data_IF_875021015318
#
_entry.id   IF_875021015318
#
_cell.length_a   1.000
_cell.length_b   1.000
_cell.length_c   1.000
_cell.angle_alpha   90.00
_cell.angle_beta   90.00
_cell.angle_gamma   90.00
#
_symmetry.space_group_name_H-M   'P 1'
#
loop_
_entity.id
_entity.type
_entity.pdbx_description
1 polymer ?
#
# COMPACT_ATOMS: atom_id res chain seq x y z
N UNK A 1 64.29 -8.42 34.67
CA UNK A 1 62.70 -8.75 35.04
C UNK A 1 62.27 -7.81 34.77
N UNK A 2 61.21 -7.65 34.74
CA UNK A 2 59.66 -6.48 34.65
C UNK A 2 58.98 -6.93 33.74
N UNK A 3 58.09 -7.93 34.27
CA UNK A 3 56.93 -8.31 33.31
C UNK A 3 56.22 -7.37 33.26
N UNK A 4 55.89 -7.20 31.97
CA UNK A 4 54.46 -6.19 31.73
C UNK A 4 53.53 -7.05 31.72
N UNK A 5 52.30 -6.95 32.71
CA UNK A 5 51.26 -7.24 33.01
C UNK A 5 50.24 -6.62 31.64
N UNK A 6 49.63 -7.59 30.73
CA UNK A 6 48.88 -6.72 29.75
C UNK A 6 47.76 -6.98 30.53
N UNK A 7 46.89 -5.72 31.38
CA UNK A 7 45.39 -6.38 31.81
C UNK A 7 44.79 -6.51 30.67
N UNK A 8 44.15 -7.43 30.80
CA UNK A 8 43.07 -7.44 29.40
C UNK A 8 41.96 -7.14 30.20
N UNK A 9 41.73 -5.60 29.69
CA UNK A 9 40.13 -5.11 30.17
C UNK A 9 39.38 -5.37 29.35
N UNK A 10 38.53 -6.61 29.98
CA UNK A 10 37.24 -7.28 28.80
C UNK A 10 36.18 -6.76 29.46
N UNK A 11 36.09 -5.48 28.84
CA UNK A 11 35.08 -4.50 28.20
C UNK A 11 34.12 -5.07 27.68
N UNK A 12 33.30 -5.90 27.70
CA UNK A 12 32.22 -6.51 26.89
C UNK A 12 31.60 -5.36 26.35
N UNK A 13 31.90 -4.77 24.81
CA UNK A 13 31.18 -3.34 23.99
C UNK A 13 29.77 -4.27 24.35
N UNK A 14 29.00 -3.65 24.91
CA UNK A 14 27.88 -3.43 24.83
C UNK A 14 26.81 -3.89 23.23
N UNK A 15 26.22 -5.25 22.93
CA UNK A 15 26.19 -5.38 21.66
C UNK A 15 24.89 -4.23 21.11
N UNK A 16 24.88 -3.87 20.15
CA UNK A 16 23.55 -3.01 20.35
C UNK A 16 22.90 -3.36 19.06
N UNK A 17 21.80 -3.26 18.52
CA UNK A 17 21.39 -3.88 17.47
C UNK A 17 21.40 -3.17 16.18
N UNK A 18 22.57 -2.43 15.98
CA UNK A 18 23.42 -2.59 14.89
C UNK A 18 24.91 -3.25 14.67
N UNK A 19 24.77 -4.51 15.67
CA UNK A 19 25.82 -5.55 15.26
C UNK A 19 25.18 -6.88 15.06
N UNK A 20 23.83 -7.11 14.66
CA UNK A 20 22.90 -8.13 14.43
C UNK A 20 23.48 -8.37 12.52
N UNK A 21 23.40 -9.32 11.81
CA UNK A 21 23.26 -9.77 10.74
C UNK A 21 22.22 -9.30 10.19
N UNK A 22 22.41 -8.58 8.69
CA UNK A 22 21.26 -7.93 7.89
C UNK A 22 20.06 -9.26 7.34
N UNK A 23 20.46 -10.46 7.52
CA UNK A 23 19.92 -11.21 7.19
C UNK A 23 18.44 -11.74 8.54
N UNK A 24 19.13 -11.61 10.09
CA UNK A 24 18.69 -11.19 10.90
C UNK A 24 17.53 -10.58 11.22
N UNK A 25 18.09 -9.43 10.79
CA UNK A 25 17.32 -7.84 10.74
C UNK A 25 15.46 -8.15 10.00
N UNK A 26 16.30 -8.68 8.86
CA UNK A 26 15.48 -8.13 7.10
C UNK A 26 14.34 -9.57 7.63
N UNK A 27 14.53 -10.47 8.01
CA UNK A 27 13.75 -11.39 8.80
C UNK A 27 12.59 -10.84 9.99
N UNK A 28 13.38 -10.31 10.55
CA UNK A 28 12.22 -9.18 11.51
C UNK A 28 11.27 -8.27 10.38
N UNK A 29 11.82 -7.46 9.69
CA UNK A 29 11.66 -6.37 9.27
C UNK A 29 10.57 -7.21 8.06
N UNK A 30 11.08 -8.50 7.49
CA UNK A 30 9.60 -8.71 6.88
C UNK A 30 7.82 -8.87 7.67
N UNK A 31 7.90 -8.87 9.18
CA UNK A 31 7.04 -9.41 9.86
C UNK A 31 6.08 -7.60 10.10
N UNK A 32 6.82 -6.28 9.76
CA UNK A 32 6.22 -5.56 10.31
C UNK A 32 5.68 -4.94 9.09
N UNK A 33 4.84 -3.79 9.28
CA UNK A 33 3.86 -2.67 8.44
C UNK A 33 4.73 -1.82 7.48
N UNK A 34 4.91 -1.92 6.31
CA UNK A 34 5.64 -1.18 5.45
C UNK A 34 5.99 0.24 6.24
N UNK A 35 5.11 1.04 6.64
CA UNK A 35 5.81 2.16 7.73
C UNK A 35 6.64 2.20 8.75
N UNK A 36 6.77 0.63 9.06
CA UNK A 36 7.46 0.24 10.30
C UNK A 36 8.98 0.19 9.82
N UNK A 37 9.34 -0.34 8.28
CA UNK A 37 10.09 -0.91 7.92
C UNK A 37 10.92 0.20 7.64
N UNK A 38 10.05 1.38 7.37
CA UNK A 38 10.72 3.02 7.08
C UNK A 38 11.51 3.77 8.12
N UNK A 39 10.45 3.29 9.29
CA UNK A 39 11.08 3.89 10.42
C UNK A 39 12.41 3.24 10.96
N UNK A 40 12.21 1.88 11.15
CA UNK A 40 13.47 1.15 11.25
C UNK A 40 14.54 1.22 10.63
N UNK A 41 14.38 1.33 9.27
CA UNK A 41 15.54 2.11 8.15
C UNK A 41 16.55 3.00 8.92
N UNK A 42 15.44 4.22 9.42
CA UNK A 42 16.33 5.22 10.49
C UNK A 42 17.25 5.06 11.14
N UNK A 43 17.44 4.26 11.85
CA UNK A 43 18.37 3.52 13.57
C UNK A 43 19.58 3.15 13.26
N UNK A 44 19.64 2.29 12.39
CA UNK A 44 20.94 1.91 11.94
C UNK A 44 21.45 2.24 10.73
N UNK A 45 22.66 1.91 10.15
CA UNK A 45 23.00 1.05 8.73
C UNK A 45 22.70 -0.18 8.34
N UNK A 46 22.90 -0.72 9.58
CA UNK A 46 22.65 -2.31 8.93
C UNK A 46 20.70 -2.60 9.00
N UNK A 47 20.13 -2.02 9.85
CA UNK A 47 18.27 -1.68 9.34
C UNK A 47 17.95 -0.86 7.93
N UNK A 48 18.91 0.01 7.53
CA UNK A 48 19.01 0.54 6.40
C UNK A 48 19.22 -0.43 5.19
N UNK A 49 20.70 -1.10 5.32
CA UNK A 49 20.59 -1.95 4.60
C UNK A 49 19.64 -3.08 4.01
N UNK A 50 19.10 -4.31 5.06
CA UNK A 50 18.09 -4.47 5.55
C UNK A 50 16.70 -4.24 5.06
N UNK A 51 16.04 -3.11 4.73
CA UNK A 51 14.67 -2.31 4.76
C UNK A 51 15.30 -2.47 3.43
N UNK A 52 15.98 -2.40 3.00
CA UNK A 52 16.11 -1.85 1.22
C UNK A 52 16.52 -3.46 0.55
N UNK A 53 16.45 -4.53 1.10
CA UNK A 53 16.37 -5.99 0.28
C UNK A 53 14.91 -6.01 -0.64
N UNK A 54 15.02 -6.93 -1.46
CA UNK A 54 14.23 -6.90 -2.42
C UNK A 54 12.93 -8.05 -1.80
N UNK A 55 13.41 -9.14 -1.12
CA UNK A 55 12.57 -9.69 -0.48
C UNK A 55 11.55 -9.58 0.55
N UNK A 56 12.01 -8.40 1.21
CA UNK A 56 11.34 -7.69 2.52
C UNK A 56 10.40 -6.99 1.98
N UNK A 57 10.72 -6.37 0.61
CA UNK A 57 9.58 -5.59 -0.12
C UNK A 57 8.34 -6.54 -1.05
N UNK A 58 9.06 -7.89 -1.98
CA UNK A 58 8.29 -8.67 -2.26
C UNK A 58 7.07 -9.56 -0.95
N UNK A 59 7.64 -9.64 -0.06
CA UNK A 59 6.57 -10.15 0.99
C UNK A 59 5.44 -9.26 1.30
N UNK A 60 5.45 -8.26 0.89
CA UNK A 60 4.59 -6.95 0.79
C UNK A 60 3.50 -6.82 -0.85
N UNK A 61 4.25 -7.58 -1.18
CA UNK A 61 3.30 -7.02 -2.45
C UNK A 61 2.58 -8.40 -2.36
N UNK A 62 0.79 -8.20 -2.99
CA UNK A 62 -0.13 -9.06 -3.65
C UNK A 62 0.28 -9.64 -4.63
N UNK A 63 0.07 -11.32 -4.62
CA UNK A 63 0.83 -12.32 -5.39
C UNK A 63 0.27 -11.69 -6.99
N UNK A 64 -0.56 -10.75 -7.16
CA UNK A 64 -0.77 -10.46 -8.66
C UNK A 64 -0.45 -9.33 -8.91
N UNK A 65 0.67 -8.57 -8.10
CA UNK A 65 0.62 -7.12 -8.32
C UNK A 65 1.77 -7.05 -9.68
N UNK A 66 2.22 -8.42 -10.47
CA UNK A 66 2.17 -7.87 -11.79
C UNK A 66 1.64 -7.53 -13.27
N UNK A 67 0.34 -8.12 -12.87
CA UNK A 67 -1.37 -7.89 -13.38
C UNK A 67 -1.57 -6.21 -13.02
N UNK A 68 -1.55 -5.75 -11.70
CA UNK A 68 -1.92 -4.89 -11.31
C UNK A 68 -0.87 -3.75 -12.06
N UNK A 69 0.64 -4.03 -12.00
CA UNK A 69 1.57 -3.49 -13.15
C UNK A 69 1.35 -2.62 -14.14
N UNK A 70 0.83 -4.09 -14.98
CA UNK A 70 0.40 -3.97 -16.60
C UNK A 70 -0.84 -2.90 -16.72
N UNK A 71 -1.73 -3.11 -15.62
CA UNK A 71 -3.00 -1.77 -15.23
C UNK A 71 -2.78 -0.79 -15.11
N UNK A 72 -1.30 -0.41 -14.21
CA UNK A 72 -1.39 0.76 -13.67
C UNK A 72 -1.02 1.66 -14.75
N UNK A 73 -1.84 2.95 -15.00
CA UNK A 73 -1.30 3.84 -16.22
C UNK A 73 0.25 4.73 -16.03
N UNK A 74 1.03 5.05 -17.02
CA UNK A 74 2.11 5.09 -17.14
C UNK A 74 3.81 4.33 -18.19
N UNK A 75 4.33 5.37 -19.18
CA UNK A 75 4.92 5.30 -19.76
C UNK A 75 6.74 4.65 -19.15
N UNK A 76 6.24 4.64 -17.81
CA UNK A 76 7.47 3.79 -16.85
C UNK A 76 7.04 2.34 -16.52
N UNK A 77 6.26 1.58 -16.40
CA UNK A 77 5.77 0.71 -15.92
C UNK A 77 6.07 -0.76 -16.73
N UNK A 78 6.86 -0.38 -18.08
CA UNK A 78 7.18 -1.18 -19.01
C UNK A 78 8.86 -0.82 -19.73
N UNK A 79 9.54 -0.05 -19.42
CA UNK A 79 10.78 0.75 -19.54
C UNK A 79 12.13 0.37 -18.50
N UNK A 80 11.74 0.67 -17.04
CA UNK A 80 12.51 0.62 -16.33
C UNK A 80 12.51 -0.35 -14.92
N UNK A 81 13.35 -1.66 -15.10
CA UNK A 81 13.28 -2.76 -14.04
C UNK A 81 12.76 -2.30 -12.50
N UNK A 82 11.83 -1.79 -12.48
CA UNK A 82 11.23 -1.05 -10.81
C UNK A 82 11.88 -2.60 -10.07
N UNK A 83 12.05 -2.23 -8.85
CA UNK A 83 12.42 -3.18 -7.26
C UNK A 83 11.30 -3.01 -7.04
N UNK A 84 11.44 -4.47 -6.09
CA UNK A 84 9.72 -4.59 -5.09
C UNK A 84 9.20 -3.58 -4.54
N UNK A 85 10.38 -2.86 -3.89
CA UNK A 85 9.82 -1.55 -3.16
C UNK A 85 9.61 -0.46 -3.86
N UNK A 86 9.55 0.00 -4.83
CA UNK A 86 9.46 1.05 -5.97
C UNK A 86 8.06 0.15 -6.54
N UNK A 87 7.83 -0.92 -6.98
CA UNK A 87 6.53 -1.68 -7.48
C UNK A 87 5.43 -1.20 -6.15
N UNK A 88 5.70 -1.45 -4.60
CA UNK A 88 4.98 -1.15 -3.88
C UNK A 88 5.02 0.14 -3.72
N UNK A 89 5.25 1.10 -3.56
CA UNK A 89 5.69 2.82 -3.86
C UNK A 89 4.82 3.08 -5.03
N UNK A 90 4.87 2.41 -5.97
CA UNK A 90 4.01 3.22 -6.94
C UNK A 90 2.59 2.99 -7.15
N UNK A 91 2.24 1.41 -6.66
CA UNK A 91 1.28 0.56 -6.38
C UNK A 91 0.30 1.35 -4.80
N UNK A 92 0.54 1.83 -4.24
CA UNK A 92 0.10 2.62 -3.03
C UNK A 92 -0.14 3.97 -3.59
N UNK A 93 -0.24 4.77 -4.65
CA UNK A 93 -1.19 5.81 -5.43
C UNK A 93 -2.29 5.37 -6.12
N UNK A 94 -2.70 5.84 -6.04
CA UNK A 94 -3.95 5.43 -7.09
C UNK A 94 -3.38 5.52 -8.07
N UNK A 95 -4.27 4.46 -8.73
CA UNK A 95 -4.22 3.92 -10.39
C UNK A 95 -5.38 3.95 -10.81
N UNK A 96 -5.78 4.90 -11.62
CA UNK A 96 -6.46 5.03 -12.40
C UNK A 96 -6.80 4.34 -13.87
N UNK A 97 -7.72 3.08 -14.15
CA UNK A 97 -7.93 2.47 -15.11
C UNK A 97 -9.64 2.72 -15.96
N UNK A 98 -9.35 2.06 -17.30
CA UNK A 98 -10.60 1.74 -17.78
C UNK A 98 -11.53 3.28 -17.66
N UNK A 99 -10.71 4.51 -18.49
CA UNK A 99 -11.73 5.54 -18.87
C UNK A 99 -11.82 6.39 -17.53
N UNK A 100 -10.64 6.08 -16.60
CA UNK A 100 -10.71 6.93 -15.32
C UNK A 100 -12.34 6.76 -14.57
N UNK A 101 -12.77 5.84 -15.16
CA UNK A 101 -14.02 5.24 -14.33
C UNK A 101 -13.89 3.85 -12.88
N UNK A 102 -12.71 3.60 -13.27
CA UNK A 102 -12.04 2.79 -11.93
C UNK A 102 -10.90 3.46 -11.33
N UNK A 103 -9.91 2.98 -10.05
CA UNK A 103 -9.05 3.41 -9.94
C UNK A 103 -8.32 2.16 -8.45
N UNK A 104 -7.49 1.65 -8.69
CA UNK A 104 -6.99 0.87 -7.42
C UNK A 104 -5.51 1.32 -6.86
N UNK A 105 -5.64 1.19 -5.53
CA UNK A 105 -4.05 1.18 -4.98
C UNK A 105 -3.62 -0.09 -4.06
N UNK A 106 -2.73 0.05 -3.52
CA UNK A 106 -2.21 -0.86 -2.26
C UNK A 106 -2.76 0.16 -1.02
N UNK A 107 -2.95 -0.48 0.13
CA UNK A 107 -3.14 0.00 1.56
C UNK A 107 -1.66 0.21 2.02
N UNK A 108 -1.26 1.42 2.77
CA UNK A 108 0.07 1.94 3.16
C UNK A 108 0.33 0.77 4.29
N UNK A 109 -0.70 0.36 4.99
CA UNK A 109 -0.10 -0.40 6.29
C UNK A 109 -0.30 -1.80 6.20
N UNK A 110 -1.09 -2.46 5.65
CA UNK A 110 -1.72 -3.53 5.65
C UNK A 110 -0.50 -4.38 4.10
N UNK A 111 -0.49 -3.56 3.01
CA UNK A 111 -0.20 -4.23 2.36
C UNK A 111 -1.40 -4.66 1.07
N UNK A 112 -2.56 -4.42 1.74
CA UNK A 112 -4.14 -5.11 1.22
C UNK A 112 -4.77 -4.53 -0.29
N UNK A 113 -5.11 -4.53 -1.04
CA UNK A 113 -5.27 -4.34 -2.44
C UNK A 113 -7.00 -3.72 -1.93
N UNK A 114 -6.68 -2.68 -2.53
CA UNK A 114 -8.07 -1.22 -2.53
C UNK A 114 -8.55 -0.96 -4.10
N UNK A 115 -9.69 -1.13 -4.22
CA UNK A 115 -10.01 -0.45 -5.38
C UNK A 115 -11.86 0.28 -5.16
N UNK A 116 -11.93 1.41 -6.22
CA UNK A 116 -12.37 2.30 -5.85
C UNK A 116 -13.06 1.72 -7.49
N UNK A 117 -14.38 1.56 -8.09
CA UNK A 117 -15.27 2.04 -8.89
C UNK A 117 -16.20 3.04 -8.92
N UNK A 118 -16.59 4.29 -10.00
CA UNK A 118 -17.33 5.04 -10.03
C UNK A 118 -18.76 4.79 -10.92
N UNK A 119 -19.79 5.47 -10.11
CA UNK A 119 -21.17 5.59 -10.70
C UNK A 119 -20.92 4.98 -12.50
N UNK A 120 -20.31 5.59 -13.20
CA UNK A 120 -20.13 5.41 -14.47
C UNK A 120 -19.94 4.87 -14.94
N UNK A 121 -18.86 3.55 -14.28
CA UNK A 121 -18.65 2.13 -14.76
C UNK A 121 -19.76 0.86 -14.45
N UNK A 122 -20.58 1.23 -13.33
CA UNK A 122 -22.01 0.43 -12.97
C UNK A 122 -22.79 0.72 -13.93
N UNK A 123 -23.07 -0.57 -14.75
CA UNK A 123 -24.07 -0.75 -15.53
C UNK A 123 -25.23 -1.09 -14.30
N UNK A 124 -25.50 -0.27 -13.79
CA UNK A 124 -27.59 -1.01 -13.07
C UNK A 124 -28.62 -0.98 -13.69
N UNK A 125 -29.28 -1.56 -13.93
CA UNK A 125 -30.14 -1.39 -14.93
C UNK A 125 -31.65 -0.29 -13.87
N UNK A 126 -31.84 0.18 -14.85
CA UNK A 126 -32.73 1.19 -14.53
C UNK A 126 -31.83 2.44 -13.44
N UNK A 127 -30.78 2.74 -13.86
CA UNK A 127 -30.03 3.99 -13.52
C UNK A 127 -30.24 5.31 -13.77
N UNK A 128 -30.84 4.65 -15.06
CA UNK A 128 -31.17 6.36 -15.97
C UNK A 128 -33.12 6.92 -15.57
N UNK A 129 -33.07 5.70 -14.55
CA UNK A 129 -35.23 6.06 -13.84
C UNK A 129 -34.40 7.32 -12.85
N UNK A 130 -34.80 8.29 -13.26
CA UNK A 130 -34.87 9.70 -12.55
C UNK A 130 -35.53 9.15 -11.19
N UNK A 131 -36.82 8.61 -11.47
CA UNK A 131 -38.17 8.37 -9.97
C UNK A 131 -37.19 7.73 -9.21
N UNK A 132 -35.61 7.15 -9.44
CA UNK A 132 -35.30 6.34 -8.40
C UNK A 132 -34.01 6.47 -8.21
N UNK A 133 -33.05 7.33 -8.64
CA UNK A 133 -31.67 7.70 -8.72
C UNK A 133 -31.63 9.87 -9.00
N UNK A 134 -30.88 9.87 -7.87
CA UNK A 134 -30.56 11.45 -7.88
C UNK A 134 -28.84 11.68 -7.97
N UNK A 135 -28.71 12.08 -9.03
CA UNK A 135 -27.23 12.60 -8.77
C UNK A 135 -26.83 13.88 -8.24
N UNK A 136 -25.97 14.19 -7.06
CA UNK A 136 -25.75 14.72 -6.13
C UNK A 136 -24.19 15.60 -6.46
N UNK A 137 -24.16 16.54 -6.83
CA UNK A 137 -22.22 17.09 -7.19
C UNK A 137 -21.56 16.92 -6.22
N UNK A 138 -20.14 16.17 -6.03
CA UNK A 138 -20.03 16.46 -4.44
C UNK A 138 -18.58 17.03 -4.58
N UNK A 139 -18.30 18.10 -4.13
CA UNK A 139 -17.02 18.79 -4.23
C UNK A 139 -15.69 18.27 -3.32
N UNK A 140 -16.64 17.21 -2.66
CA UNK A 140 -15.25 16.99 -1.21
C UNK A 140 -14.65 15.28 -2.11
N UNK A 141 -14.81 14.77 -3.31
CA UNK A 141 -14.34 13.65 -3.58
C UNK A 141 -13.84 13.90 -5.16
N UNK A 142 -12.41 13.13 -5.50
CA UNK A 142 -12.15 12.88 -6.90
C UNK A 142 -13.43 12.50 -8.10
N UNK A 143 -14.37 12.52 -7.32
CA UNK A 143 -15.60 11.88 -8.53
C UNK A 143 -16.13 13.04 -8.70
N UNK A 144 -17.01 13.56 -9.62
CA UNK A 144 -18.12 14.48 -9.74
C UNK A 144 -19.05 14.30 -9.23
N UNK A 145 -19.84 13.17 -9.27
CA UNK A 145 -21.29 12.84 -8.82
C UNK A 145 -21.29 11.72 -8.13
N UNK A 146 -22.62 11.15 -7.59
CA UNK A 146 -22.93 10.74 -6.51
C UNK A 146 -24.31 10.34 -6.95
N UNK A 147 -24.80 9.55 -6.51
CA UNK A 147 -26.10 8.64 -7.04
C UNK A 147 -26.72 8.76 -6.06
N UNK A 148 -27.74 8.63 -5.96
CA UNK A 148 -28.57 8.23 -4.45
C UNK A 148 -29.87 7.81 -4.96
N UNK A 149 -29.99 6.04 -4.43
CA UNK A 149 -31.18 5.62 -4.96
C UNK A 149 -32.27 5.67 -3.72
N UNK A 150 -33.60 6.24 -4.03
CA UNK A 150 -34.31 7.23 -2.99
C UNK A 150 -35.46 6.07 -2.66
N UNK A 151 -36.34 4.99 -2.26
CA UNK A 151 -37.05 4.49 -2.23
C UNK A 151 -37.85 4.59 -0.80
N UNK A 152 -39.69 4.63 -0.66
CA UNK A 152 -39.89 5.17 0.11
C UNK A 152 -40.65 3.84 1.45
N UNK A 153 -40.07 2.82 0.92
CA UNK A 153 -40.43 1.72 2.15
C UNK A 153 -39.12 1.01 2.92
N UNK A 154 -38.17 1.78 2.88
CA UNK A 154 -36.91 1.40 3.28
C UNK A 154 -36.36 2.35 4.14
N UNK A 155 -36.65 2.51 5.32
CA UNK A 155 -36.25 3.88 6.15
C UNK A 155 -34.43 3.48 6.62
N UNK A 156 -33.58 3.45 5.48
CA UNK A 156 -32.27 3.55 5.59
C UNK A 156 -31.63 4.78 5.00
N UNK A 157 -31.62 5.47 6.37
CA UNK A 157 -30.36 6.37 6.13
C UNK A 157 -29.32 6.12 6.28
N UNK A 158 -29.02 5.06 5.04
CA UNK A 158 -27.66 5.00 4.64
C UNK A 158 -27.48 5.72 3.08
N UNK A 159 -26.81 6.63 3.34
CA UNK A 159 -26.03 6.90 1.94
C UNK A 159 -25.47 5.84 1.36
N UNK A 160 -26.57 4.88 0.02
CA UNK A 160 -25.33 4.32 -0.29
C UNK A 160 -24.34 4.88 -1.55
N UNK A 161 -23.06 5.20 -0.92
CA UNK A 161 -22.09 5.57 -1.81
C UNK A 161 -22.12 4.39 -2.68
N UNK A 162 -22.19 4.68 -4.14
CA UNK A 162 -22.26 4.14 -5.52
C UNK A 162 -20.05 4.00 -5.48
N UNK A 163 -19.37 4.16 -4.47
CA UNK A 163 -17.76 4.30 -4.45
C UNK A 163 -17.76 2.13 -3.38
N UNK A 164 -17.68 1.63 -4.70
CA UNK A 164 -17.17 0.30 -4.29
C UNK A 164 -16.21 -0.08 -3.72
N UNK A 165 -15.19 0.17 -2.57
CA UNK A 165 -14.14 0.01 -1.84
C UNK A 165 -14.20 -0.97 -1.76
N UNK A 166 -13.33 -2.11 -2.14
CA UNK A 166 -13.22 -3.56 -2.38
C UNK A 166 -11.59 -3.33 -1.53
N UNK A 167 -12.20 -3.54 -0.41
CA UNK A 167 -10.06 -3.85 0.10
C UNK A 167 -10.14 -5.75 0.75
N UNK A 168 -9.35 -5.97 -0.24
CA UNK A 168 -8.82 -7.38 0.35
C UNK A 168 -7.40 -7.91 1.00
N UNK A 169 -7.44 -8.35 1.60
CA UNK A 169 -6.24 -8.90 2.47
C UNK A 169 -5.26 -9.67 1.65
#
# INVERSE_FOLDING_TARGET
MGAWVSSMDGRERPTGLGDLPESCVAEVLVRLDPPEIGRFARLSRTFRAAASADFVWEAKLPANYRYLMEKAPGEESSKHGFGPREIFAKLCRPNRFDADTKEFWLEKYTGGFCMLISSKALTITGINDQRYWNYIPTNESSIEFVAVYQYSWIDIRQIIWFLIVICGT
#
